data_IF_965829427697
#
_entry.id   IF_965829427697
#
_cell.length_a   1.000
_cell.length_b   1.000
_cell.length_c   1.000
_cell.angle_alpha   90.00
_cell.angle_beta   90.00
_cell.angle_gamma   90.00
#
_symmetry.space_group_name_H-M   'P 1'
#
loop_
_entity.id
_entity.type
_entity.pdbx_description
1 polymer ?
#
# COMPACT_ATOMS: atom_id res chain seq x y z
N UNK A 1 47.42 -14.32 2.09
CA UNK A 1 47.00 -13.87 3.39
C UNK A 1 46.47 -12.54 2.93
N UNK A 2 44.72 -12.58 3.16
CA UNK A 2 44.41 -11.61 3.56
C UNK A 2 44.58 -9.91 3.11
N UNK A 3 43.61 -10.11 1.51
CA UNK A 3 43.20 -8.71 1.53
C UNK A 3 41.98 -8.60 0.40
N UNK A 4 41.65 -9.59 0.63
CA UNK A 4 39.82 -9.24 -0.19
C UNK A 4 38.84 -8.67 0.99
N UNK A 5 39.07 -8.85 2.29
CA UNK A 5 38.31 -8.36 3.24
C UNK A 5 38.18 -7.02 3.27
N UNK A 6 39.26 -6.28 3.35
CA UNK A 6 38.88 -4.77 3.62
C UNK A 6 38.34 -3.97 2.37
N UNK A 7 37.90 -4.00 1.10
CA UNK A 7 37.02 -3.86 0.40
C UNK A 7 35.86 -3.84 0.02
N UNK A 8 35.22 -4.94 0.52
CA UNK A 8 33.86 -5.12 0.77
C UNK A 8 33.41 -4.78 2.31
N UNK A 9 34.82 -4.57 3.11
CA UNK A 9 33.95 -3.81 4.46
C UNK A 9 33.69 -2.55 3.85
N UNK A 10 34.87 -1.48 3.25
CA UNK A 10 34.65 -0.58 2.63
C UNK A 10 33.38 0.23 2.17
N UNK A 11 33.12 -0.78 0.99
CA UNK A 11 31.75 -0.82 0.26
C UNK A 11 30.61 -0.90 0.91
N UNK A 12 30.51 -1.32 2.45
CA UNK A 12 29.71 -1.98 3.29
C UNK A 12 29.12 -0.16 4.20
N UNK A 13 30.57 -0.17 4.36
CA UNK A 13 30.10 1.16 5.13
C UNK A 13 30.02 2.65 4.23
N UNK A 14 30.17 2.15 3.33
CA UNK A 14 29.87 3.40 2.01
C UNK A 14 28.58 3.31 1.74
N UNK A 15 27.39 2.44 1.77
CA UNK A 15 26.64 1.53 1.68
C UNK A 15 25.25 2.66 2.85
N UNK A 16 25.89 2.02 3.81
CA UNK A 16 25.45 2.17 5.03
C UNK A 16 25.47 3.72 5.46
N UNK A 17 26.19 4.91 4.75
CA UNK A 17 26.70 6.27 5.04
C UNK A 17 25.53 6.71 3.92
N UNK A 18 25.21 6.22 2.72
CA UNK A 18 24.24 6.82 1.85
C UNK A 18 22.81 6.70 2.18
N UNK A 19 22.64 5.38 3.00
CA UNK A 19 21.52 5.09 3.54
C UNK A 19 21.19 6.30 4.62
N UNK A 20 21.84 6.81 5.50
CA UNK A 20 21.57 7.15 6.69
C UNK A 20 21.13 8.96 5.50
N UNK A 21 22.24 8.85 4.76
CA UNK A 21 21.93 10.63 4.17
C UNK A 21 20.65 10.57 3.36
N UNK A 22 20.01 9.43 2.86
CA UNK A 22 18.57 9.68 2.16
C UNK A 22 17.89 9.10 3.62
N UNK A 23 17.78 8.92 4.59
CA UNK A 23 16.89 8.81 5.81
C UNK A 23 16.84 10.57 6.18
N UNK A 24 17.93 11.10 6.56
CA UNK A 24 18.34 12.49 6.78
C UNK A 24 17.16 13.47 5.64
N UNK A 25 17.41 12.97 4.13
CA UNK A 25 16.63 14.08 3.21
C UNK A 25 15.06 13.99 3.56
N UNK A 26 14.60 12.49 3.68
CA UNK A 26 13.67 12.32 3.54
C UNK A 26 12.68 12.78 5.06
N UNK A 27 13.41 12.58 6.28
CA UNK A 27 12.99 13.59 7.64
C UNK A 27 12.90 15.28 7.00
N UNK A 28 13.86 15.89 6.99
CA UNK A 28 13.92 17.28 6.72
C UNK A 28 12.85 17.81 5.34
N UNK A 29 12.33 16.68 4.03
CA UNK A 29 11.32 17.26 3.71
C UNK A 29 9.82 16.96 4.09
N UNK A 30 9.97 16.18 4.81
CA UNK A 30 8.49 16.29 6.13
C UNK A 30 8.56 16.98 7.20
N UNK A 31 9.44 17.64 7.63
CA UNK A 31 9.00 18.74 8.52
C UNK A 31 9.49 20.10 7.96
N UNK A 32 9.25 20.29 6.58
CA UNK A 32 9.61 21.70 6.28
C UNK A 32 7.82 22.37 5.58
N UNK A 33 6.73 21.11 5.85
CA UNK A 33 5.73 21.14 5.27
C UNK A 33 4.30 21.78 6.37
N UNK A 34 4.99 22.47 7.27
CA UNK A 34 4.31 22.98 8.37
C UNK A 34 4.43 24.12 8.90
N UNK A 35 4.51 24.94 8.15
CA UNK A 35 4.16 26.53 8.22
C UNK A 35 3.43 27.41 6.98
N UNK A 36 2.57 28.46 7.41
CA UNK A 36 2.25 29.16 6.44
C UNK A 36 0.90 29.60 6.60
N UNK A 37 -0.18 29.80 7.15
CA UNK A 37 -0.93 31.21 7.32
C UNK A 37 -1.31 31.82 8.90
N UNK A 38 -0.82 33.01 9.05
CA UNK A 38 -1.08 34.10 10.09
C UNK A 38 -2.52 34.56 9.59
N UNK A 39 -2.78 34.77 11.41
CA UNK A 39 -3.29 36.09 10.94
C UNK A 39 -4.98 36.01 11.56
N UNK A 40 -4.91 36.73 12.84
CA UNK A 40 -6.59 37.28 13.37
C UNK A 40 -7.19 36.70 14.57
N UNK A 41 -7.66 37.68 15.66
CA UNK A 41 -8.19 37.25 16.90
C UNK A 41 -9.59 36.50 17.16
N UNK A 42 -10.16 35.83 18.22
CA UNK A 42 -11.25 34.90 18.16
C UNK A 42 -12.07 35.87 18.73
N UNK A 43 -13.91 35.20 18.26
CA UNK A 43 -14.52 35.84 19.02
C UNK A 43 -15.70 34.52 19.30
N UNK A 44 -15.83 33.90 20.39
CA UNK A 44 -17.23 33.54 20.69
C UNK A 44 -17.34 31.73 20.05
N UNK A 45 -17.44 30.63 20.78
CA UNK A 45 -18.16 29.39 21.06
C UNK A 45 -18.76 28.67 19.98
N UNK A 46 -17.79 27.71 19.97
CA UNK A 46 -18.32 26.36 19.43
C UNK A 46 -17.52 25.54 20.05
N UNK A 47 -18.18 25.13 20.87
CA UNK A 47 -17.00 23.88 21.40
C UNK A 47 -17.96 22.85 21.05
N UNK A 48 -17.12 22.13 19.50
CA UNK A 48 -17.55 20.99 18.67
C UNK A 48 -17.51 20.05 19.83
N UNK A 49 -18.66 18.97 20.31
CA UNK A 49 -18.61 17.88 20.84
C UNK A 49 -17.80 16.81 20.40
N UNK A 50 -16.81 16.18 20.93
CA UNK A 50 -15.74 15.38 20.34
C UNK A 50 -16.77 13.53 19.47
N UNK A 51 -18.58 13.86 20.29
CA UNK A 51 -19.20 12.61 19.28
C UNK A 51 -19.55 13.43 17.60
N UNK A 52 -19.29 14.51 17.56
CA UNK A 52 -19.89 14.58 15.84
C UNK A 52 -18.47 14.61 15.41
N UNK A 53 -17.20 14.55 15.67
CA UNK A 53 -15.96 13.84 15.40
C UNK A 53 -15.69 12.57 14.57
N UNK A 54 -16.58 11.94 15.18
CA UNK A 54 -16.47 10.12 14.59
C UNK A 54 -17.88 10.09 13.85
N UNK A 55 -18.78 10.46 13.63
CA UNK A 55 -19.93 10.39 12.67
C UNK A 55 -19.49 10.81 11.37
N UNK A 56 -18.15 12.16 11.52
CA UNK A 56 -17.82 12.42 10.06
C UNK A 56 -17.02 11.41 9.81
N UNK A 57 -16.26 10.92 10.48
CA UNK A 57 -15.12 9.94 10.11
C UNK A 57 -15.25 8.35 9.67
N UNK A 58 -16.73 8.08 10.03
CA UNK A 58 -17.77 7.35 9.11
C UNK A 58 -18.44 7.49 7.69
N UNK A 59 -18.26 8.88 7.92
CA UNK A 59 -19.12 9.40 6.51
C UNK A 59 -18.09 9.21 5.82
N UNK A 60 -16.68 9.89 5.46
CA UNK A 60 -15.34 10.19 5.24
C UNK A 60 -14.72 8.63 4.44
N UNK A 61 -15.12 7.49 5.41
CA UNK A 61 -14.53 6.25 4.76
C UNK A 61 -15.42 5.71 3.95
N UNK A 62 -16.83 6.08 3.79
CA UNK A 62 -17.68 5.75 2.72
C UNK A 62 -17.21 6.47 1.79
N UNK A 63 -16.72 7.94 1.74
CA UNK A 63 -16.20 8.54 0.34
C UNK A 63 -14.95 8.66 -0.09
N UNK A 64 -14.09 7.60 0.43
CA UNK A 64 -12.62 7.11 0.04
C UNK A 64 -13.51 6.15 -1.33
N UNK A 65 -14.01 6.51 -2.37
CA UNK A 65 -13.77 6.12 -3.47
C UNK A 65 -12.83 5.41 -3.72
N UNK A 66 -12.05 3.93 -3.66
CA UNK A 66 -11.17 3.74 -3.75
C UNK A 66 -10.57 3.68 -5.32
N UNK A 67 -9.35 4.33 -5.53
CA UNK A 67 -8.89 4.78 -6.96
C UNK A 67 -9.64 4.17 -7.92
N UNK A 68 -9.62 4.29 -9.34
CA UNK A 68 -10.43 3.66 -10.41
C UNK A 68 -9.47 2.53 -10.60
N UNK A 69 -9.79 1.17 -10.09
CA UNK A 69 -8.67 0.42 -10.58
C UNK A 69 -9.13 0.13 -12.20
N UNK A 70 -8.08 0.56 -12.52
CA UNK A 70 -7.94 0.01 -14.31
C UNK A 70 -7.29 -1.03 -14.56
N UNK A 71 -8.47 -2.11 -14.78
CA UNK A 71 -8.55 -3.43 -14.76
C UNK A 71 -9.42 -4.36 -14.20
N UNK A 72 -10.87 -3.95 -13.72
CA UNK A 72 -12.05 -4.44 -12.98
C UNK A 72 -12.40 -5.23 -13.80
N UNK A 73 -11.98 -6.66 -13.52
CA UNK A 73 -12.20 -8.06 -14.52
C UNK A 73 -13.79 -7.64 -14.19
N UNK A 74 -14.50 -7.69 -16.06
CA UNK A 74 -15.89 -7.91 -15.86
C UNK A 74 -15.67 -9.95 -16.64
N UNK A 75 -16.68 -10.63 -16.22
CA UNK A 75 -16.87 -11.40 -16.54
C UNK A 75 -17.60 -11.56 -17.95
N UNK A 76 -16.91 -12.73 -18.95
CA UNK A 76 -17.51 -12.13 -20.34
C UNK A 76 -18.75 -12.71 -20.27
N UNK A 77 -19.04 -14.16 -19.87
CA UNK A 77 -20.00 -14.87 -19.45
C UNK A 77 -21.81 -13.59 -19.07
N UNK A 78 -21.46 -12.96 -18.26
CA UNK A 78 -22.26 -12.23 -17.41
C UNK A 78 -22.16 -11.07 -16.86
N UNK A 79 -21.34 -9.84 -17.54
CA UNK A 79 -21.35 -8.99 -17.19
C UNK A 79 -20.57 -8.98 -15.74
N UNK A 80 -20.48 -10.11 -14.84
CA UNK A 80 -20.81 -9.50 -13.58
C UNK A 80 -18.86 -9.14 -13.34
N UNK A 81 -18.85 -8.53 -12.12
CA UNK A 81 -17.96 -7.93 -11.70
C UNK A 81 -17.28 -8.43 -10.27
N UNK A 82 -17.55 -9.65 -9.83
CA UNK A 82 -17.34 -10.29 -8.34
C UNK A 82 -16.91 -11.75 -8.70
N UNK A 83 -16.23 -11.74 -8.48
CA UNK A 83 -14.83 -12.77 -8.77
C UNK A 83 -14.42 -13.31 -6.78
N UNK A 84 -14.44 -14.96 -7.05
CA UNK A 84 -13.68 -15.80 -6.10
C UNK A 84 -12.26 -16.37 -6.66
N UNK A 85 -11.60 -16.41 -5.51
CA UNK A 85 -9.96 -16.50 -6.06
C UNK A 85 -9.93 -17.82 -6.03
N UNK A 86 -9.66 -18.92 -6.39
CA UNK A 86 -9.12 -20.33 -5.90
C UNK A 86 -7.63 -20.54 -6.13
N UNK A 87 -7.21 -21.52 -5.66
CA UNK A 87 -5.63 -21.93 -6.00
C UNK A 87 -6.10 -23.15 -7.05
N UNK A 88 -5.24 -23.08 -8.14
CA UNK A 88 -5.50 -24.58 -8.69
C UNK A 88 -3.95 -25.27 -8.54
N UNK A 89 -4.43 -26.34 -7.62
CA UNK A 89 -3.52 -27.19 -7.43
C UNK A 89 -3.19 -28.70 -7.99
N UNK A 90 -3.63 -28.50 -9.30
CA UNK A 90 -3.17 -29.16 -10.56
C UNK A 90 -2.16 -28.53 -11.34
N UNK A 91 -1.45 -27.69 -10.88
CA UNK A 91 -0.70 -26.69 -11.69
C UNK A 91 0.40 -26.55 -10.97
N UNK A 92 1.70 -26.36 -10.62
CA UNK A 92 2.92 -25.69 -10.14
C UNK A 92 3.58 -25.49 -10.99
N UNK A 93 3.28 -23.51 -10.65
CA UNK A 93 4.11 -22.48 -11.10
C UNK A 93 4.93 -22.44 -10.62
N UNK A 94 5.83 -22.97 -9.59
CA UNK A 94 7.17 -22.76 -8.82
C UNK A 94 7.06 -23.36 -7.58
N UNK A 95 8.37 -23.98 -7.61
CA UNK A 95 8.81 -24.41 -6.22
C UNK A 95 10.52 -24.29 -5.90
N UNK A 96 10.33 -23.46 -4.83
CA UNK A 96 11.47 -23.64 -3.80
C UNK A 96 11.59 -23.94 -2.67
N UNK A 97 12.71 -24.71 -2.35
CA UNK A 97 12.87 -25.04 -0.93
C UNK A 97 11.54 -26.30 -0.27
N UNK A 98 10.56 -26.73 -0.95
CA UNK A 98 9.96 -27.80 -0.79
C UNK A 98 8.38 -27.21 -1.04
N UNK A 99 8.69 -25.50 -0.83
CA UNK A 99 6.83 -25.02 -1.06
C UNK A 99 7.00 -24.88 -2.56
N UNK A 100 5.27 -25.32 -3.03
CA UNK A 100 4.91 -25.29 -4.30
C UNK A 100 3.58 -23.87 -4.15
N UNK A 101 4.08 -23.12 -5.27
CA UNK A 101 3.29 -21.80 -5.38
C UNK A 101 2.55 -22.89 -6.62
N UNK A 102 1.01 -22.59 -6.61
CA UNK A 102 0.18 -22.62 -7.23
C UNK A 102 -0.43 -21.66 -8.04
N UNK A 103 -1.15 -21.70 -9.41
CA UNK A 103 -1.58 -20.51 -10.12
C UNK A 103 -3.03 -19.90 -9.35
N UNK A 104 -3.31 -18.60 -9.03
CA UNK A 104 -4.70 -18.10 -8.82
C UNK A 104 -5.34 -18.40 -10.06
N UNK A 105 -7.14 -19.41 -10.25
CA UNK A 105 -8.04 -18.84 -10.66
C UNK A 105 -8.96 -18.40 -10.20
N UNK A 106 -9.62 -17.53 -10.65
CA UNK A 106 -10.56 -16.68 -11.03
C UNK A 106 -12.22 -16.83 -11.42
N UNK A 107 -12.87 -17.36 -10.55
CA UNK A 107 -14.19 -17.79 -10.93
C UNK A 107 -15.25 -16.68 -10.41
N UNK A 108 -16.10 -16.38 -11.38
CA UNK A 108 -17.30 -15.57 -11.39
C UNK A 108 -18.22 -16.06 -10.21
N UNK A 109 -18.43 -15.31 -9.48
CA UNK A 109 -19.58 -15.89 -8.17
C UNK A 109 -20.59 -15.45 -9.18
N UNK A 110 -21.28 -15.00 -10.27
CA UNK A 110 -22.49 -15.06 -10.31
C UNK A 110 -23.00 -15.99 -11.94
N UNK A 111 -21.71 -16.82 -12.08
CA UNK A 111 -22.25 -17.53 -13.33
C UNK A 111 -21.34 -18.85 -13.24
N UNK A 112 -20.25 -18.67 -12.33
CA UNK A 112 -19.69 -19.59 -12.21
C UNK A 112 -18.13 -19.92 -13.05
N UNK A 113 -18.18 -18.92 -14.25
CA UNK A 113 -16.95 -18.94 -15.40
C UNK A 113 -15.97 -18.59 -14.62
N UNK A 114 -14.57 -19.25 -15.29
CA UNK A 114 -13.24 -19.02 -15.03
C UNK A 114 -12.88 -17.59 -16.05
N UNK A 115 -12.01 -16.79 -15.86
CA UNK A 115 -11.33 -15.94 -16.22
C UNK A 115 -10.32 -15.68 -16.24
#
# INVERSE_FOLDING_TARGET
GDNILPEFEEDILRLLRKIDEKLDKLLDANSSKAESTKTATPPEDDYIKPSSIVEKQEQEEKAKERPPIEGRRICPACGGTSFNTEEDKSQVLFQQAGIKIHPKKYICRNCGTEA
#
